data_IF_280518116593
#
_entry.id   IF_280518116593
#
_cell.length_a   1.000
_cell.length_b   1.000
_cell.length_c   1.000
_cell.angle_alpha   90.00
_cell.angle_beta   90.00
_cell.angle_gamma   90.00
#
_symmetry.space_group_name_H-M   'P 1'
#
loop_
_entity.id
_entity.type
_entity.pdbx_description
1 polymer ?
#
# COMPACT_ATOMS: atom_id res chain seq x y z
N UNK A 1 7.33 -23.59 15.59
CA UNK A 1 6.17 -22.83 14.85
C UNK A 1 5.23 -23.62 14.12
N UNK A 2 4.20 -22.74 13.84
CA UNK A 2 2.87 -24.02 13.03
C UNK A 2 3.86 -24.48 11.57
N UNK A 3 3.15 -25.17 10.77
CA UNK A 3 3.76 -25.88 10.07
C UNK A 3 3.41 -24.59 8.43
N UNK A 4 4.17 -24.48 7.83
CA UNK A 4 3.89 -23.71 6.97
C UNK A 4 3.71 -24.71 5.23
N UNK A 5 2.52 -24.41 5.01
CA UNK A 5 1.41 -25.12 3.98
C UNK A 5 1.19 -24.06 2.73
N UNK A 6 0.28 -24.44 2.12
CA UNK A 6 -0.25 -24.10 1.23
C UNK A 6 -1.41 -22.68 1.61
N UNK A 7 -0.97 -21.49 0.88
CA UNK A 7 -2.09 -20.13 1.24
C UNK A 7 -2.35 -20.00 2.77
N UNK A 8 -1.16 -20.20 4.17
CA UNK A 8 -1.29 -20.52 5.32
C UNK A 8 -0.87 -19.14 5.64
N UNK A 9 -1.36 -18.47 6.85
CA UNK A 9 -0.96 -17.04 7.19
C UNK A 9 0.83 -18.04 8.10
N UNK A 10 1.40 -18.72 8.18
CA UNK A 10 3.03 -19.00 9.29
C UNK A 10 3.23 -18.70 7.22
N UNK A 11 3.09 -18.66 6.51
CA UNK A 11 4.10 -18.48 5.44
C UNK A 11 4.38 -16.88 5.27
N UNK A 12 2.93 -16.00 5.53
CA UNK A 12 3.41 -15.03 5.95
C UNK A 12 4.36 -14.36 6.77
N UNK A 13 4.36 -15.01 8.21
CA UNK A 13 5.07 -14.74 9.44
C UNK A 13 6.25 -15.32 9.10
N UNK A 14 6.43 -16.24 8.20
CA UNK A 14 8.15 -16.82 7.68
C UNK A 14 8.88 -16.11 7.26
N UNK A 15 8.06 -15.26 6.27
CA UNK A 15 9.12 -13.87 5.76
C UNK A 15 9.33 -12.93 6.84
N UNK A 16 8.71 -12.82 7.57
CA UNK A 16 8.90 -11.58 8.51
C UNK A 16 10.42 -11.93 9.55
N UNK A 17 10.36 -13.49 9.86
CA UNK A 17 11.16 -13.96 10.71
C UNK A 17 12.18 -14.14 9.80
N UNK A 18 12.38 -14.58 8.24
CA UNK A 18 13.51 -14.60 7.62
C UNK A 18 14.38 -13.25 7.19
N UNK A 19 13.23 -12.44 6.96
CA UNK A 19 13.97 -10.67 7.09
C UNK A 19 14.92 -10.38 8.38
N UNK A 20 13.84 -10.20 9.75
CA UNK A 20 14.20 -10.36 10.55
C UNK A 20 15.55 -10.72 11.09
N UNK A 21 15.96 -11.71 11.00
CA UNK A 21 16.81 -13.07 10.83
C UNK A 21 18.40 -12.80 9.97
N UNK A 22 17.94 -11.92 8.67
CA UNK A 22 19.04 -11.56 7.62
C UNK A 22 19.35 -10.54 7.93
N UNK A 23 18.86 -9.53 8.68
CA UNK A 23 18.89 -7.95 9.08
C UNK A 23 19.39 -7.96 10.30
N UNK A 24 19.64 -9.09 11.03
CA UNK A 24 20.30 -9.12 12.25
C UNK A 24 20.87 -10.56 12.04
N UNK A 25 21.54 -11.23 11.16
CA UNK A 25 22.34 -12.03 11.56
C UNK A 25 23.49 -11.79 12.17
N UNK A 26 24.44 -10.98 12.04
CA UNK A 26 25.74 -11.01 12.70
C UNK A 26 25.60 -11.32 14.37
N UNK A 27 24.28 -10.48 14.90
CA UNK A 27 23.84 -10.56 16.30
C UNK A 27 23.20 -11.55 16.30
N UNK A 28 22.74 -12.32 15.90
CA UNK A 28 21.47 -13.28 16.16
C UNK A 28 21.68 -14.58 15.55
N UNK A 29 21.69 -15.16 14.19
CA UNK A 29 21.95 -16.04 13.55
C UNK A 29 23.33 -17.10 13.68
N UNK A 30 24.00 -15.60 13.63
CA UNK A 30 25.77 -16.48 13.05
C UNK A 30 26.03 -16.94 14.90
N UNK A 31 25.20 -16.82 15.54
CA UNK A 31 25.56 -16.59 16.84
C UNK A 31 24.87 -18.07 17.39
N UNK A 32 23.93 -18.83 16.46
CA UNK A 32 22.97 -19.60 17.29
C UNK A 32 24.19 -20.98 16.86
N UNK A 33 23.51 -22.17 18.01
CA UNK A 33 24.39 -23.44 17.55
C UNK A 33 24.06 -23.87 16.46
N UNK A 34 24.42 -24.71 15.60
CA UNK A 34 24.41 -25.25 14.61
C UNK A 34 23.20 -25.98 14.59
N UNK A 35 22.61 -26.88 15.68
CA UNK A 35 21.29 -27.60 15.44
C UNK A 35 20.24 -26.76 15.35
N UNK A 36 20.48 -25.76 16.35
CA UNK A 36 19.24 -24.37 16.03
C UNK A 36 18.98 -24.04 14.20
N UNK A 37 20.39 -24.01 14.00
CA UNK A 37 20.17 -23.00 12.43
C UNK A 37 19.66 -24.03 11.90
N UNK A 38 20.08 -25.62 11.85
CA UNK A 38 19.09 -25.93 11.11
C UNK A 38 17.80 -26.70 11.32
N UNK A 39 17.58 -26.25 11.94
CA UNK A 39 15.52 -26.85 12.56
C UNK A 39 15.15 -25.53 11.73
N UNK A 40 15.57 -24.28 12.28
CA UNK A 40 15.28 -23.00 11.83
C UNK A 40 15.02 -23.00 10.19
N UNK A 41 16.07 -23.63 9.42
CA UNK A 41 16.06 -23.14 8.22
C UNK A 41 14.93 -24.44 7.48
N UNK A 42 15.45 -25.82 8.46
CA UNK A 42 14.39 -26.52 7.64
C UNK A 42 12.40 -25.91 7.85
N UNK A 43 12.27 -25.64 8.99
CA UNK A 43 10.83 -25.23 8.61
C UNK A 43 10.85 -23.85 8.10
N UNK A 44 11.67 -23.23 7.94
CA UNK A 44 11.69 -22.41 6.57
C UNK A 44 11.40 -22.60 5.20
N UNK A 45 12.47 -23.84 4.63
CA UNK A 45 12.84 -24.46 3.89
C UNK A 45 11.22 -24.71 3.33
N UNK A 46 10.28 -25.07 3.95
CA UNK A 46 8.48 -25.36 3.68
C UNK A 46 7.98 -24.12 2.47
N UNK A 47 8.50 -22.88 3.00
CA UNK A 47 7.80 -22.00 2.06
C UNK A 47 8.41 -21.56 0.71
N UNK A 48 9.72 -22.32 0.79
CA UNK A 48 10.20 -22.70 -0.83
C UNK A 48 8.85 -23.16 -1.98
N UNK A 49 8.41 -23.94 -1.39
CA UNK A 49 7.62 -24.78 -2.21
C UNK A 49 5.69 -24.49 -1.83
N UNK A 50 5.64 -23.66 -0.76
CA UNK A 50 4.07 -23.53 -0.62
C UNK A 50 3.47 -23.11 -1.42
N UNK A 51 2.23 -23.11 -2.06
CA UNK A 51 1.88 -22.15 -2.72
C UNK A 51 1.32 -21.26 -2.28
N UNK A 52 1.71 -19.75 -2.43
CA UNK A 52 1.09 -18.38 -1.95
C UNK A 52 -0.73 -18.54 -2.85
N UNK A 53 -1.12 -16.91 -2.39
CA UNK A 53 -2.16 -16.88 -2.72
C UNK A 53 -1.57 -16.02 -4.33
N UNK A 54 -1.98 -15.68 -5.38
CA UNK A 54 -1.71 -14.72 -6.52
C UNK A 54 -1.74 -12.82 -6.35
N UNK A 55 -1.01 -12.38 -5.48
CA UNK A 55 -1.12 -11.28 -5.06
C UNK A 55 0.52 -11.48 -4.42
N UNK A 56 0.89 -10.11 -3.65
CA UNK A 56 1.79 -10.08 -3.09
C UNK A 56 2.55 -11.19 -1.94
N UNK A 57 1.79 -12.39 -1.78
CA UNK A 57 2.08 -13.21 -1.31
C UNK A 57 3.23 -14.15 -1.69
N UNK A 58 3.15 -13.82 -3.21
CA UNK A 58 4.14 -14.30 -4.11
C UNK A 58 5.63 -13.98 -3.73
N UNK A 59 5.54 -12.73 -2.97
CA UNK A 59 7.05 -12.19 -2.55
C UNK A 59 7.44 -13.20 -0.92
N UNK A 60 6.78 -13.71 -0.07
CA UNK A 60 7.17 -14.17 1.14
C UNK A 60 8.10 -15.13 0.72
N UNK A 61 7.78 -16.42 -0.05
CA UNK A 61 9.08 -17.30 -0.19
C UNK A 61 9.83 -16.44 -1.28
N UNK A 62 10.00 -15.29 -1.95
CA UNK A 62 11.06 -14.71 -2.42
C UNK A 62 12.12 -14.31 -1.16
N UNK A 63 11.41 -13.45 0.01
CA UNK A 63 12.44 -12.80 1.25
C UNK A 63 12.65 -14.07 2.22
N UNK A 64 11.98 -15.18 1.98
CA UNK A 64 12.60 -16.48 2.64
C UNK A 64 13.61 -17.26 1.85
N UNK A 65 13.35 -17.51 0.73
CA UNK A 65 14.98 -17.88 0.19
C UNK A 65 15.85 -16.75 0.09
N UNK A 66 15.77 -15.44 -0.02
CA UNK A 66 16.61 -15.03 0.08
C UNK A 66 17.22 -14.47 1.27
N UNK A 67 17.43 -14.71 2.56
CA UNK A 67 17.64 -15.39 3.71
C UNK A 67 18.50 -16.70 3.66
N UNK A 68 17.49 -18.05 3.61
CA UNK A 68 18.01 -19.59 3.39
C UNK A 68 19.47 -19.56 1.79
N UNK A 69 19.55 -18.52 1.12
CA UNK A 69 20.08 -19.00 0.21
C UNK A 69 21.46 -18.05 0.68
N UNK A 70 21.34 -16.40 1.33
CA UNK A 70 23.20 -16.16 1.88
C UNK A 70 23.10 -16.85 3.01
N UNK A 71 22.92 -17.68 3.77
CA UNK A 71 23.01 -18.96 5.21
C UNK A 71 23.45 -20.24 4.41
N UNK A 72 23.56 -20.58 3.19
CA UNK A 72 24.14 -21.65 2.76
C UNK A 72 22.97 -22.69 2.51
N UNK A 73 21.80 -22.70 3.03
CA UNK A 73 20.35 -23.39 3.76
C UNK A 73 19.98 -23.71 1.61
N UNK A 74 19.32 -25.02 1.73
CA UNK A 74 18.28 -25.05 0.56
C UNK A 74 18.74 -24.42 -0.76
N UNK A 75 19.85 -24.04 -0.96
CA UNK A 75 20.62 -22.95 -1.64
C UNK A 75 19.70 -22.95 -2.78
N UNK A 76 19.88 -24.04 -4.17
CA UNK A 76 19.02 -24.03 -5.41
C UNK A 76 17.26 -23.74 -4.70
N UNK A 77 17.25 -24.71 -4.30
CA UNK A 77 15.75 -24.42 -4.00
C UNK A 77 15.42 -22.81 -3.69
N UNK A 78 15.71 -22.56 -2.90
CA UNK A 78 15.91 -21.06 -2.46
C UNK A 78 15.78 -20.20 -3.68
N UNK A 79 17.07 -20.14 -4.33
CA UNK A 79 17.24 -19.54 -5.92
C UNK A 79 15.89 -19.73 -6.79
N UNK A 80 15.69 -21.03 -7.07
CA UNK A 80 14.11 -21.37 -7.76
C UNK A 80 13.54 -20.47 -7.53
N UNK A 81 12.74 -20.31 -6.02
CA UNK A 81 11.55 -20.14 -5.43
C UNK A 81 11.74 -18.38 -5.39
N UNK A 82 12.91 -17.97 -5.63
CA UNK A 82 12.90 -15.99 -5.67
C UNK A 82 12.78 -15.94 -7.34
N UNK A 83 13.73 -16.77 -8.00
CA UNK A 83 13.00 -16.29 -9.29
C UNK A 83 11.60 -16.67 -9.86
N UNK A 84 10.68 -17.51 -9.20
CA UNK A 84 9.74 -18.22 -9.76
C UNK A 84 8.43 -16.45 -9.17
N UNK A 85 9.26 -15.72 -7.82
CA UNK A 85 8.09 -15.29 -7.31
C UNK A 85 8.23 -13.75 -8.18
N UNK A 86 9.73 -13.50 -7.98
CA UNK A 86 10.31 -12.35 -9.21
C UNK A 86 9.87 -11.83 -10.40
N UNK A 87 9.60 -13.39 -11.17
CA UNK A 87 9.32 -13.51 -12.53
C UNK A 87 7.64 -13.19 -12.04
N UNK A 88 6.52 -13.59 -11.00
CA UNK A 88 5.41 -14.04 -11.32
C UNK A 88 4.76 -12.11 -11.36
N UNK A 89 5.38 -11.07 -10.04
CA UNK A 89 5.00 -10.02 -10.09
C UNK A 89 5.14 -9.09 -11.15
N UNK A 90 6.04 -9.46 -11.98
CA UNK A 90 5.93 -8.64 -13.91
C UNK A 90 5.07 -8.73 -14.07
N UNK A 91 4.17 -9.53 -14.20
CA UNK A 91 2.73 -10.09 -14.45
C UNK A 91 2.02 -9.10 -14.21
N UNK A 92 2.37 -8.45 -13.18
CA UNK A 92 1.21 -7.25 -12.82
C UNK A 92 1.46 -5.65 -12.34
N UNK A 93 2.95 -5.83 -13.24
CA UNK A 93 3.40 -4.13 -13.37
C UNK A 93 2.52 -3.72 -14.29
N UNK A 94 1.98 -2.35 -13.92
CA UNK A 94 1.03 -1.89 -14.68
C UNK A 94 1.56 -0.75 -15.29
N UNK A 95 2.88 -0.04 -15.30
CA UNK A 95 3.61 0.72 -15.80
C UNK A 95 4.11 1.80 -14.53
N UNK A 96 4.71 2.68 -14.87
CA UNK A 96 4.94 4.30 -14.27
C UNK A 96 4.88 3.44 -12.45
N UNK A 97 5.63 2.63 -12.18
CA UNK A 97 6.34 2.27 -11.10
C UNK A 97 5.02 1.48 -10.55
N UNK A 98 3.74 1.32 -11.13
CA UNK A 98 2.81 0.94 -10.06
C UNK A 98 2.43 -1.33 -10.37
N UNK A 99 1.61 -2.04 -9.94
CA UNK A 99 1.47 -2.81 -9.87
C UNK A 99 0.17 -3.00 -9.09
N UNK A 100 -0.27 -3.55 -10.20
CA UNK A 100 -2.13 -4.43 -9.68
C UNK A 100 -2.41 -5.05 -8.57
N UNK A 101 -1.59 -5.77 -7.81
CA UNK A 101 -1.12 -6.61 -6.36
C UNK A 101 -2.52 -8.30 -6.87
N UNK A 102 -1.75 -8.73 -7.94
CA UNK A 102 -2.70 -10.00 -8.44
C UNK A 102 -3.23 -9.55 -9.81
N UNK A 103 -4.73 -10.49 -10.02
CA UNK A 103 -5.55 -10.10 -11.27
C UNK A 103 -6.61 -9.30 -10.71
N UNK A 104 -6.46 -8.30 -11.70
CA UNK A 104 -7.78 -6.57 -11.24
C UNK A 104 -6.67 -5.69 -11.70
N UNK A 105 -7.42 -4.84 -10.52
CA UNK A 105 -6.83 -3.40 -10.67
C UNK A 105 -6.67 -2.78 -8.99
N UNK A 106 -6.42 -3.37 -8.56
CA UNK A 106 -6.37 -3.22 -6.79
C UNK A 106 -4.63 -2.28 -6.44
N UNK A 107 -5.04 -1.01 -6.31
CA UNK A 107 -3.58 -0.43 -6.08
C UNK A 107 -4.11 0.41 -4.39
N UNK A 108 -3.26 0.67 -4.34
CA UNK A 108 -2.82 0.33 -2.96
C UNK A 108 -1.86 0.76 -1.80
N UNK A 109 -1.91 1.03 -0.62
CA UNK A 109 -0.19 0.81 -0.16
C UNK A 109 0.66 -0.22 0.05
N UNK A 110 -0.43 -1.53 -0.48
CA UNK A 110 0.41 -2.72 -1.04
C UNK A 110 1.87 -2.43 -1.91
N UNK A 111 1.32 -1.22 -3.01
CA UNK A 111 2.67 -1.47 -4.09
C UNK A 111 3.68 -0.38 -3.38
N UNK A 112 3.34 -0.12 -1.95
CA UNK A 112 4.57 0.71 -1.44
C UNK A 112 5.43 -0.71 -0.60
N UNK A 113 4.58 -0.55 0.37
CA UNK A 113 5.32 -1.26 1.18
C UNK A 113 5.02 -3.42 1.15
N UNK A 114 5.05 -4.08 -0.19
CA UNK A 114 5.05 -5.18 -0.74
C UNK A 114 6.08 -5.27 -1.36
N UNK A 115 4.85 -4.59 -2.90
CA UNK A 115 5.42 -4.83 -4.39
C UNK A 115 6.78 -4.39 -4.50
N UNK A 116 7.06 -3.22 -4.19
CA UNK A 116 8.32 -2.51 -3.79
C UNK A 116 9.33 -3.01 -3.08
N UNK A 117 8.61 -2.99 -1.60
CA UNK A 117 9.40 -3.30 -0.25
C UNK A 117 10.48 -4.68 -0.50
N UNK A 118 9.82 -6.06 -0.73
CA UNK A 118 10.04 -6.98 -0.80
C UNK A 118 11.06 -7.25 -2.30
N UNK A 119 10.95 -6.91 -2.94
CA UNK A 119 12.05 -6.69 -4.57
C UNK A 119 13.02 -6.13 -4.09
N UNK A 120 13.46 -4.72 -3.89
CA UNK A 120 14.31 -4.07 -3.83
C UNK A 120 15.24 -3.84 -2.68
N UNK A 121 14.69 -4.68 -1.31
CA UNK A 121 15.49 -4.84 -0.39
C UNK A 121 15.82 -6.33 -0.62
N UNK A 122 14.82 -7.13 -1.15
CA UNK A 122 15.82 -8.47 -2.00
C UNK A 122 17.23 -8.31 -2.52
N UNK A 123 16.96 -7.03 -3.61
CA UNK A 123 18.39 -6.54 -4.34
C UNK A 123 19.26 -6.04 -3.80
N UNK A 124 18.81 -4.84 -2.83
CA UNK A 124 19.59 -4.79 -1.90
C UNK A 124 21.01 -5.16 -0.87
N UNK A 125 19.74 -6.40 -0.19
CA UNK A 125 20.60 -7.10 0.63
C UNK A 125 21.34 -8.42 -0.28
N UNK A 126 21.12 -8.87 -0.74
CA UNK A 126 21.46 -9.42 -1.94
C UNK A 126 22.47 -9.27 -2.99
N UNK A 127 22.92 -7.88 -2.88
CA UNK A 127 24.21 -7.00 -3.59
C UNK A 127 23.92 -7.13 -5.07
N UNK A 128 22.50 -7.27 -5.22
CA UNK A 128 22.37 -7.39 -7.37
C UNK A 128 21.93 -6.59 -7.55
N UNK A 129 23.32 -5.74 -8.37
CA UNK A 129 23.18 -4.35 -8.95
C UNK A 129 22.05 -4.58 -10.23
N UNK A 130 21.73 -5.26 -10.42
CA UNK A 130 20.66 -5.93 -11.92
C UNK A 130 19.38 -5.98 -11.67
N UNK A 131 18.79 -6.33 -10.42
CA UNK A 131 17.70 -6.35 -9.76
C UNK A 131 17.55 -5.30 -9.44
N UNK A 132 18.43 -4.72 -8.67
CA UNK A 132 18.17 -3.13 -7.90
C UNK A 132 18.43 -1.94 -9.17
N UNK A 133 18.93 -1.92 -10.13
CA UNK A 133 18.14 -0.94 -11.72
C UNK A 133 16.85 -1.07 -11.83
N UNK A 134 16.50 -2.61 -11.99
CA UNK A 134 15.18 -3.15 -12.14
C UNK A 134 14.18 -2.61 -11.75
N UNK A 135 14.06 -2.88 -10.19
CA UNK A 135 13.32 -2.75 -9.42
C UNK A 135 13.33 -1.43 -8.60
N UNK A 136 14.68 -0.90 -8.55
CA UNK A 136 14.78 0.40 -7.91
C UNK A 136 14.46 1.61 -8.54
N UNK A 137 14.73 1.56 -10.06
CA UNK A 137 13.96 2.95 -10.72
C UNK A 137 12.43 2.85 -10.70
N UNK A 138 11.76 1.47 -10.69
CA UNK A 138 10.50 1.09 -10.78
C UNK A 138 9.55 1.85 -9.30
N UNK A 139 10.55 1.49 -8.20
CA UNK A 139 10.43 2.61 -6.88
C UNK A 139 10.79 3.99 -6.72
N UNK A 140 11.60 4.29 -7.86
CA UNK A 140 11.81 5.77 -8.12
C UNK A 140 11.01 6.08 -8.35
N UNK A 141 10.10 6.01 -9.63
CA UNK A 141 8.90 6.29 -10.47
C UNK A 141 7.89 6.19 -9.33
N UNK A 142 7.33 5.17 -8.55
CA UNK A 142 6.15 5.17 -7.82
C UNK A 142 6.68 6.06 -7.34
N UNK A 143 7.85 6.68 -6.30
CA UNK A 143 7.88 7.28 -5.30
C UNK A 143 7.96 8.53 -5.38
N UNK A 144 7.68 9.49 -6.28
CA UNK A 144 7.47 10.79 -7.06
C UNK A 144 5.61 11.15 -6.92
N UNK A 145 5.27 9.62 -7.16
CA UNK A 145 3.87 9.69 -6.95
C UNK A 145 3.12 9.36 -5.38
N UNK A 146 3.89 8.68 -5.20
CA UNK A 146 3.37 7.90 -3.76
C UNK A 146 3.59 9.24 -2.62
N UNK A 147 4.60 9.86 -2.61
CA UNK A 147 4.92 11.20 -1.63
C UNK A 147 3.66 12.11 -1.81
N UNK A 148 2.57 11.76 -2.74
CA UNK A 148 1.56 13.21 -2.79
C UNK A 148 0.30 12.10 -2.25
N UNK A 149 0.05 10.88 -1.62
CA UNK A 149 -0.51 10.63 -0.85
C UNK A 149 -0.83 10.74 0.72
N UNK A 150 -0.25 11.65 0.71
CA UNK A 150 0.20 12.10 2.09
C UNK A 150 0.03 13.54 2.06
N UNK A 151 -0.46 13.60 3.88
CA UNK A 151 -1.40 15.45 4.55
C UNK A 151 -0.40 15.90 4.49
N UNK A 152 -0.06 17.19 4.49
CA UNK A 152 0.73 18.35 5.40
C UNK A 152 0.97 17.77 7.16
N UNK A 153 -0.19 17.16 7.19
CA UNK A 153 0.05 16.70 8.91
C UNK A 153 0.26 15.86 9.42
N UNK A 154 0.94 14.86 8.16
CA UNK A 154 1.67 13.37 7.97
C UNK A 154 0.48 12.18 7.61
N UNK A 155 -1.11 12.43 7.73
CA UNK A 155 -1.79 11.68 7.48
C UNK A 155 -1.44 11.25 6.31
N UNK A 156 -1.41 10.12 6.05
CA UNK A 156 -1.71 8.96 4.88
C UNK A 156 -2.87 8.82 4.43
N UNK A 157 -3.63 8.45 3.15
CA UNK A 157 -4.53 8.68 2.58
C UNK A 157 -5.19 7.22 2.89
N UNK A 158 -6.67 7.92 3.42
CA UNK A 158 -7.86 6.40 3.76
C UNK A 158 -7.84 6.06 2.43
N UNK A 159 -7.43 5.30 1.95
CA UNK A 159 -7.43 4.34 0.43
C UNK A 159 -6.91 3.17 0.77
N UNK A 160 -7.54 1.87 0.16
CA UNK A 160 -7.36 0.37 0.38
C UNK A 160 -7.37 -0.62 1.66
N UNK A 161 -6.95 -1.78 1.19
CA UNK A 161 -7.31 -2.48 2.28
C UNK A 161 -6.11 -2.51 3.68
N UNK A 162 -6.01 -3.37 4.50
CA UNK A 162 -5.20 -3.30 6.03
C UNK A 162 -4.46 -1.76 6.20
N UNK A 163 -5.57 -0.81 6.37
CA UNK A 163 -5.49 0.65 6.89
C UNK A 163 -5.10 0.42 8.57
N UNK A 164 -5.12 -0.34 9.16
CA UNK A 164 -4.96 -0.35 10.47
C UNK A 164 -3.34 -0.92 9.74
N UNK A 165 -2.39 -1.35 9.53
CA UNK A 165 -1.09 -1.23 9.30
C UNK A 165 -0.90 0.16 9.36
N UNK A 166 -1.39 1.46 8.95
CA UNK A 166 -0.85 2.78 9.46
C UNK A 166 0.13 3.51 9.12
N UNK A 167 0.97 2.75 9.65
CA UNK A 167 2.52 3.39 9.84
C UNK A 167 3.51 2.45 8.84
N UNK A 168 2.72 1.44 8.36
CA UNK A 168 3.46 0.94 7.18
C UNK A 168 3.73 1.43 5.82
N UNK A 169 3.42 2.47 5.58
CA UNK A 169 3.06 3.78 4.77
C UNK A 169 4.03 4.32 4.79
N UNK A 170 5.24 4.14 5.84
CA UNK A 170 6.46 5.13 5.15
C UNK A 170 7.46 4.34 4.54
N UNK A 171 7.66 2.51 4.75
CA UNK A 171 8.26 1.62 4.52
C UNK A 171 9.09 2.16 3.05
N UNK A 172 8.01 2.15 1.90
CA UNK A 172 8.69 2.71 0.56
C UNK A 172 9.82 3.76 0.61
N UNK A 173 9.53 4.98 1.62
CA UNK A 173 9.84 6.38 1.61
C UNK A 173 11.54 5.84 2.04
N UNK A 174 11.37 5.06 3.26
CA UNK A 174 12.57 4.59 3.73
C UNK A 174 13.57 3.84 3.51
N UNK A 175 12.79 3.03 2.15
CA UNK A 175 13.24 2.30 1.34
C UNK A 175 14.26 2.62 0.40
N UNK A 176 13.75 4.31 -0.11
CA UNK A 176 14.38 4.55 -1.63
C UNK A 176 15.71 5.46 -1.32
N UNK A 177 15.51 6.09 0.36
CA UNK A 177 16.61 6.66 0.91
C UNK A 177 17.82 5.71 1.42
N UNK A 178 17.53 4.51 2.14
CA UNK A 178 18.54 3.22 2.01
C UNK A 178 18.96 2.80 0.91
N UNK A 179 18.43 2.80 -0.36
CA UNK A 179 19.02 2.55 -1.45
C UNK A 179 19.25 3.44 -2.20
N UNK A 180 19.09 4.71 -1.74
CA UNK A 180 19.57 6.12 -2.81
C UNK A 180 18.55 5.77 -4.46
N UNK A 181 17.37 5.38 -4.54
CA UNK A 181 16.56 5.02 -5.09
C UNK A 181 14.99 5.86 -4.98
N UNK A 182 15.27 7.41 -4.71
CA UNK A 182 13.71 7.94 -4.49
C UNK A 182 14.35 9.48 -5.70
N UNK A 183 13.15 10.07 -5.73
CA UNK A 183 13.20 10.93 -6.37
C UNK A 183 13.21 12.44 -5.63
N UNK A 184 12.94 12.15 -4.03
CA UNK A 184 12.90 13.11 -3.05
C UNK A 184 14.01 13.70 -2.43
N UNK A 185 14.58 14.26 -1.97
CA UNK A 185 15.36 14.90 -1.44
C UNK A 185 15.76 14.21 0.34
N UNK A 186 16.48 13.92 1.08
CA UNK A 186 16.75 13.64 2.88
C UNK A 186 15.53 14.45 3.47
N UNK A 187 15.36 15.90 3.60
CA UNK A 187 14.82 16.32 4.33
C UNK A 187 12.67 16.33 3.91
N UNK A 188 12.55 16.39 2.43
CA UNK A 188 11.20 15.88 2.47
C UNK A 188 11.45 14.18 2.81
N UNK A 189 12.09 13.40 2.72
CA UNK A 189 11.67 11.94 3.00
C UNK A 189 11.60 11.75 4.50
N UNK A 190 12.20 13.05 5.35
CA UNK A 190 12.43 12.66 6.70
C UNK A 190 10.90 13.50 7.27
N UNK A 191 10.50 14.68 6.28
CA UNK A 191 9.35 14.97 6.59
C UNK A 191 8.00 14.07 6.69
N UNK A 192 8.17 13.23 5.61
CA UNK A 192 6.59 12.58 5.09
C UNK A 192 6.91 11.49 6.29
N UNK A 193 8.19 10.54 6.59
CA UNK A 193 8.41 9.30 6.66
C UNK A 193 8.15 9.33 8.41
N UNK A 194 8.89 10.85 9.18
CA UNK A 194 8.70 11.00 10.46
C UNK A 194 7.65 11.71 10.81
N UNK A 195 7.04 12.28 10.19
CA UNK A 195 6.10 13.23 10.58
C UNK A 195 4.57 12.02 10.38
N UNK A 196 4.55 11.26 9.75
CA UNK A 196 3.44 10.34 9.66
C UNK A 196 3.37 9.33 11.08
N UNK A 197 4.83 8.67 11.36
CA UNK A 197 4.99 8.63 12.41
C UNK A 197 4.19 9.52 13.82
N UNK A 198 4.76 10.48 13.84
CA UNK A 198 4.51 11.51 15.03
C UNK A 198 2.82 11.74 14.66
N UNK A 199 2.33 11.69 13.15
CA UNK A 199 1.08 11.72 12.94
C UNK A 199 -0.10 10.88 14.04
N UNK A 200 0.21 9.71 14.12
CA UNK A 200 -0.04 8.63 15.14
C UNK A 200 0.09 8.83 16.07
N UNK A 201 1.75 8.50 16.42
CA UNK A 201 2.00 8.96 17.75
C UNK A 201 1.46 10.17 18.66
N UNK A 202 1.62 11.13 18.04
CA UNK A 202 0.85 12.11 19.01
C UNK A 202 -0.20 12.50 19.33
N UNK A 203 -1.51 11.52 18.09
CA UNK A 203 -3.05 11.63 18.59
C UNK A 203 -3.59 10.25 19.24
N UNK A 204 -2.42 9.76 20.20
CA UNK A 204 -2.58 8.57 20.88
C UNK A 204 -2.63 7.17 20.14
N UNK A 205 -1.52 6.88 19.33
CA UNK A 205 -2.23 5.27 18.39
C UNK A 205 -1.56 4.33 19.07
N UNK A 206 -1.13 4.62 20.25
CA UNK A 206 -0.53 3.57 21.03
C UNK A 206 -0.91 3.95 22.52
N UNK A 207 -1.87 2.36 22.74
CA UNK A 207 -2.54 2.48 24.17
C UNK A 207 -1.62 2.78 24.88
N UNK A 208 -2.34 3.97 25.96
CA UNK A 208 -1.30 4.72 27.18
C UNK A 208 -0.89 3.78 28.27
N UNK A 209 -1.57 2.53 28.59
CA UNK A 209 -1.40 1.43 29.48
C UNK A 209 -0.38 0.69 29.15
N UNK A 210 -0.83 0.10 27.77
CA UNK A 210 0.52 -1.24 27.61
C UNK A 210 0.89 -0.91 26.59
N UNK A 211 1.09 -0.05 25.94
CA UNK A 211 1.92 1.02 25.15
C UNK A 211 2.01 0.08 23.59
N UNK A 212 0.93 -0.55 23.32
CA UNK A 212 0.69 -1.67 21.86
C UNK A 212 -0.63 -0.26 21.07
N UNK A 213 0.13 -1.19 20.03
CA UNK A 213 -1.37 -0.50 18.63
C UNK A 213 -2.69 -1.26 18.95
N UNK A 214 -3.39 -0.51 18.81
CA UNK A 214 -4.60 -1.32 18.79
C UNK A 214 -4.86 -1.57 17.06
N UNK A 215 -6.17 -2.66 17.14
CA UNK A 215 -7.07 -2.41 16.19
C UNK A 215 -7.51 -1.47 15.41
N UNK A 216 -7.70 -0.32 14.22
CA UNK A 216 -7.96 0.26 14.28
C UNK A 216 -7.02 1.67 13.58
N UNK A 217 -7.13 3.00 13.53
CA UNK A 217 -6.72 4.03 12.77
C UNK A 217 -5.84 5.15 13.93
N UNK A 218 -6.25 5.93 14.84
CA UNK A 218 -5.67 6.36 16.19
C UNK A 218 -6.05 5.84 17.22
N UNK A 219 -7.02 5.05 17.15
CA UNK A 219 -7.75 3.91 18.40
C UNK A 219 -8.45 2.72 17.40
N UNK A 220 -9.08 2.29 19.01
CA UNK A 220 -10.09 1.26 18.40
C UNK A 220 -10.93 1.71 17.28
N UNK A 221 -11.27 1.13 16.12
CA UNK A 221 -11.61 1.70 14.50
C UNK A 221 -11.65 0.47 13.96
N UNK A 222 -13.57 -0.25 13.78
CA UNK A 222 -14.03 -1.06 12.94
C UNK A 222 -13.84 -0.59 11.59
N UNK A 223 -14.14 0.71 10.98
CA UNK A 223 -13.99 0.96 10.25
C UNK A 223 -12.79 0.82 8.73
N UNK A 224 -11.55 0.25 9.67
CA UNK A 224 -10.56 0.27 9.08
C UNK A 224 -10.20 -1.14 9.23
N UNK A 225 -11.11 -2.08 9.46
CA UNK A 225 -10.89 -3.56 9.61
C UNK A 225 -11.35 -4.34 8.82
N UNK A 226 -11.03 -5.09 8.42
CA UNK A 226 -10.90 -6.64 7.21
C UNK A 226 -11.13 -7.78 8.05
N UNK A 227 -11.85 -8.88 7.40
CA UNK A 227 -12.27 -10.55 7.92
C UNK A 227 -10.88 -10.72 8.75
N UNK A 228 -9.97 -10.51 7.71
CA UNK A 228 -8.64 -11.11 8.17
C UNK A 228 -7.56 -10.51 9.07
N UNK A 229 -8.04 -8.98 9.77
CA UNK A 229 -7.44 -8.29 10.84
C UNK A 229 -7.44 -9.02 12.25
N UNK A 230 -6.66 -9.82 12.37
CA UNK A 230 -6.27 -9.64 13.83
C UNK A 230 -5.47 -9.36 14.69
N UNK A 231 -5.33 -9.24 16.10
CA UNK A 231 -4.17 -8.95 16.91
C UNK A 231 -3.17 -8.19 16.59
N UNK A 232 -2.33 -9.27 15.80
CA UNK A 232 -1.44 -9.29 15.26
C UNK A 232 -0.30 -7.94 14.16
N UNK A 233 -2.01 -7.71 13.64
CA UNK A 233 -2.06 -6.18 12.06
C UNK A 233 -1.68 -5.55 12.35
N UNK A 234 -1.93 -4.33 13.36
CA UNK A 234 -1.63 -3.34 13.64
C UNK A 234 -0.20 -3.16 13.52
N UNK A 235 0.82 -4.28 13.98
CA UNK A 235 2.42 -4.53 14.15
C UNK A 235 3.12 -4.55 12.69
N UNK A 236 2.15 -4.88 11.81
CA UNK A 236 2.61 -4.72 10.16
C UNK A 236 3.50 -3.11 10.39
N UNK A 237 3.08 -2.27 11.20
CA UNK A 237 3.29 -0.59 11.18
C UNK A 237 4.99 -0.81 11.79
N UNK A 238 5.69 -2.16 11.87
CA UNK A 238 7.23 -2.23 12.19
C UNK A 238 7.77 -1.80 11.31
N UNK A 239 7.60 -1.81 9.74
CA UNK A 239 7.83 -1.78 8.20
C UNK A 239 8.55 -0.16 8.47
N UNK A 240 8.28 1.06 9.36
CA UNK A 240 8.35 2.06 9.50
C UNK A 240 9.85 1.94 9.90
N UNK A 241 10.41 1.03 10.98
CA UNK A 241 11.48 1.18 11.49
C UNK A 241 12.47 0.45 10.70
N UNK A 242 12.12 0.41 9.24
CA UNK A 242 12.61 0.02 7.92
C UNK A 242 13.98 1.33 8.20
N UNK A 243 13.84 2.46 8.18
CA UNK A 243 14.92 3.95 8.09
C UNK A 243 15.69 3.95 9.16
N UNK A 244 15.88 2.57 10.35
CA UNK A 244 17.12 2.55 11.13
C UNK A 244 17.79 1.12 10.59
N UNK A 245 17.26 1.14 9.60
CA UNK A 245 19.21 0.42 8.63
C UNK A 245 19.77 1.78 8.29
N UNK A 246 19.25 2.96 7.90
CA UNK A 246 20.18 4.02 7.43
C UNK A 246 21.52 4.62 8.47
N UNK A 247 22.11 4.73 8.06
CA UNK A 247 23.45 5.36 9.25
C UNK A 247 23.11 6.30 10.04
N UNK A 248 23.63 6.55 11.06
CA UNK A 248 23.11 7.71 11.96
C UNK A 248 23.49 9.42 11.19
N UNK A 249 24.11 8.98 10.72
CA UNK A 249 25.37 10.35 9.93
C UNK A 249 24.60 10.70 8.07
N UNK A 250 24.03 10.00 7.79
CA UNK A 250 22.87 10.46 6.44
C UNK A 250 22.45 11.48 6.42
N UNK A 251 22.63 12.06 5.28
CA UNK A 251 21.61 13.42 4.99
C UNK A 251 19.99 12.95 5.64
N UNK A 252 19.67 12.06 5.12
CA UNK A 252 17.87 11.76 5.53
C UNK A 252 17.78 11.92 7.52
N UNK A 253 18.89 12.20 8.54
CA UNK A 253 18.60 12.39 9.54
C UNK A 253 19.32 13.87 10.00
N UNK A 254 20.33 14.42 9.14
CA UNK A 254 20.53 15.51 9.59
C UNK A 254 20.62 16.71 8.80
N UNK A 255 19.87 16.73 7.95
CA UNK A 255 19.61 18.07 6.43
C UNK A 255 18.20 18.08 7.84
N UNK A 256 17.88 19.49 7.60
CA UNK A 256 16.75 19.98 7.53
C UNK A 256 15.53 19.31 7.21
N UNK A 257 14.38 18.87 7.56
CA UNK A 257 13.03 18.91 6.90
C UNK A 257 12.87 19.99 6.10
N UNK A 258 12.08 19.47 4.93
CA UNK A 258 11.12 20.13 3.98
C UNK A 258 10.33 19.90 3.52
N UNK A 259 9.26 20.93 2.83
CA UNK A 259 7.98 20.64 3.07
C UNK A 259 7.51 19.28 1.99
N UNK A 260 6.42 18.54 2.36
CA UNK A 260 5.58 17.38 1.54
C UNK A 260 5.34 18.39 0.38
N UNK A 261 5.18 17.24 -0.73
CA UNK A 261 3.96 17.91 -1.69
C UNK A 261 3.04 19.01 -1.63
N UNK A 262 1.89 17.90 -0.72
CA UNK A 262 0.80 18.89 0.18
C UNK A 262 0.97 20.16 0.43
N UNK A 263 2.12 20.67 1.26
CA UNK A 263 2.80 21.76 1.98
C UNK A 263 2.99 22.95 1.10
N UNK A 264 3.26 22.24 -0.30
CA UNK A 264 4.34 23.48 -0.82
C UNK A 264 3.54 24.45 -1.80
N UNK A 265 2.51 23.32 -2.68
CA UNK A 265 1.14 24.39 -3.34
C UNK A 265 0.50 23.36 -3.40
N UNK A 266 -0.97 24.21 -4.41
CA UNK A 266 -2.07 23.69 -4.49
C UNK A 266 -1.34 22.61 -5.63
N UNK A 267 -2.26 21.24 -6.09
CA UNK A 267 -1.64 20.50 -7.34
C UNK A 267 -3.11 19.60 -7.46
N UNK A 268 -3.21 19.47 -8.67
CA UNK A 268 -3.72 18.05 -9.06
C UNK A 268 -3.11 17.91 -10.43
N UNK A 269 -3.00 16.54 -10.00
CA UNK A 269 -2.13 14.97 -10.60
C UNK A 269 -2.49 14.07 -10.98
N UNK A 270 -2.79 13.68 -12.13
CA UNK A 270 -3.26 13.03 -12.93
C UNK A 270 -2.43 11.28 -12.60
N UNK A 271 -2.57 10.38 -12.36
CA UNK A 271 -1.62 8.67 -12.35
C UNK A 271 -2.37 8.06 -13.13
N UNK A 272 -2.07 7.72 -14.60
CA UNK A 272 -2.54 7.03 -15.42
C UNK A 272 -2.51 5.73 -15.17
N UNK A 273 -1.53 5.09 -14.79
CA UNK A 273 -1.73 3.58 -14.40
C UNK A 273 -2.96 3.10 -13.34
N UNK A 274 -2.78 3.80 -12.75
CA UNK A 274 -4.28 3.39 -11.27
C UNK A 274 -5.57 4.16 -12.04
N UNK A 275 -4.89 5.04 -13.35
CA UNK A 275 -6.34 5.67 -13.24
C UNK A 275 -7.04 6.41 -11.96
N UNK A 276 -6.23 7.56 -11.59
CA UNK A 276 -6.12 8.45 -10.19
C UNK A 276 -6.46 9.45 -10.59
N UNK A 277 -6.93 10.53 -10.07
CA UNK A 277 -6.39 12.39 -10.17
C UNK A 277 -6.41 12.72 -8.44
N UNK A 278 -5.55 12.89 -7.95
CA UNK A 278 -5.01 13.38 -6.75
C UNK A 278 -5.09 14.61 -6.97
N UNK A 279 -5.72 15.75 -6.00
CA UNK A 279 -5.56 16.71 -5.61
C UNK A 279 -5.43 17.43 -4.03
N UNK A 280 -4.11 18.25 -4.04
CA UNK A 280 -4.07 19.18 -2.79
C UNK A 280 -4.23 20.36 -2.60
N UNK A 281 -4.83 20.67 -1.70
CA UNK A 281 -4.74 21.87 -1.54
C UNK A 281 -3.36 22.88 0.27
N UNK A 282 -2.72 23.30 -0.22
CA UNK A 282 -1.67 23.43 1.00
C UNK A 282 -2.47 24.72 1.71
N UNK A 283 -3.48 25.33 1.51
CA UNK A 283 -4.16 26.13 2.29
C UNK A 283 -4.58 25.01 3.52
N UNK A 284 -5.41 24.06 3.43
CA UNK A 284 -5.87 23.17 4.24
C UNK A 284 -4.68 21.62 4.83
N UNK A 285 -3.72 21.38 3.90
CA UNK A 285 -2.72 20.82 3.58
C UNK A 285 -3.49 19.61 3.54
N UNK A 286 -4.87 19.11 2.61
CA UNK A 286 -5.16 18.02 2.74
C UNK A 286 -5.14 17.53 0.87
N UNK A 287 -5.26 15.92 1.27
CA UNK A 287 -4.80 15.55 -0.28
C UNK A 287 -6.50 14.28 -0.59
N UNK A 288 -6.85 14.54 -1.25
CA UNK A 288 -7.88 14.03 -1.93
C UNK A 288 -7.49 13.49 -2.86
N UNK A 289 -8.29 11.61 -3.34
CA UNK A 289 -7.60 11.08 -4.62
C UNK A 289 -9.30 10.90 -5.02
N UNK A 290 -9.29 11.03 -6.25
CA UNK A 290 -10.08 10.45 -7.17
C UNK A 290 -10.19 9.06 -7.99
N UNK A 291 -10.61 8.46 -7.63
CA UNK A 291 -10.81 6.63 -8.10
C UNK A 291 -11.64 6.55 -8.75
N UNK A 292 -11.03 6.41 -10.24
CA UNK A 292 -11.22 5.94 -11.84
C UNK A 292 -10.77 4.66 -12.04
N UNK A 293 -10.12 3.87 -11.38
CA UNK A 293 -9.59 2.66 -11.85
C UNK A 293 -9.25 1.79 -10.87
N UNK A 294 -8.92 1.80 -9.43
CA UNK A 294 -8.68 1.05 -8.71
C UNK A 294 -10.04 0.54 -8.25
N UNK A 295 -10.06 -0.85 -8.54
CA UNK A 295 -11.19 -1.57 -7.44
C UNK A 295 -10.91 -3.10 -6.92
N UNK A 296 -11.16 -3.35 -5.45
CA UNK A 296 -11.81 -4.76 -4.83
C UNK A 296 -12.63 -4.80 -4.16
N UNK A 297 -13.71 -5.35 -4.61
CA UNK A 297 -15.47 -4.75 -4.57
C UNK A 297 -15.83 -5.96 -3.44
N UNK A 298 -14.78 -6.74 -3.10
CA UNK A 298 -14.46 -7.29 -1.48
C UNK A 298 -13.89 -6.69 -0.51
N UNK A 299 -13.24 -5.62 -0.68
CA UNK A 299 -13.42 -4.66 0.60
C UNK A 299 -14.12 -3.28 0.33
N UNK A 300 -14.93 -3.39 -0.26
CA UNK A 300 -15.97 -2.04 -0.10
C UNK A 300 -16.10 -1.51 1.45
N UNK A 301 -15.95 -0.12 1.91
CA UNK A 301 -15.99 0.88 0.95
C UNK A 301 -14.43 1.19 0.67
N UNK A 302 -13.63 0.54 0.76
CA UNK A 302 -11.94 1.32 0.88
C UNK A 302 -11.64 0.83 -0.80
N UNK A 303 -11.98 0.42 -1.98
CA UNK A 303 -11.41 0.72 -3.15
C UNK A 303 -12.46 1.18 -4.03
N UNK A 304 -13.87 1.62 -3.93
CA UNK A 304 -15.51 1.73 -4.82
C UNK A 304 -15.57 3.19 -4.68
N UNK A 305 -15.81 3.54 -3.60
CA UNK A 305 -15.68 4.91 -3.60
C UNK A 305 -15.42 5.82 -4.32
N UNK A 306 -15.87 7.11 -5.18
CA UNK A 306 -15.74 7.96 -6.18
C UNK A 306 -14.10 8.62 -5.49
N UNK A 307 -14.42 9.18 -4.39
CA UNK A 307 -12.93 9.88 -3.68
C UNK A 307 -13.03 8.98 -2.20
N UNK A 308 -11.63 9.16 -1.56
CA UNK A 308 -11.17 9.20 -0.36
C UNK A 308 -10.19 10.54 0.24
N UNK A 309 -9.91 10.90 1.18
CA UNK A 309 -9.13 12.15 1.50
C UNK A 309 -8.26 11.32 2.87
N UNK A 310 -6.73 12.29 3.29
CA UNK A 310 -5.90 12.51 4.24
C UNK A 310 -6.96 12.68 5.13
N UNK A 311 -7.92 13.59 5.68
CA UNK A 311 -9.01 13.72 6.71
C UNK A 311 -10.01 13.19 6.69
N UNK A 312 -11.27 12.36 6.08
CA UNK A 312 -11.74 11.28 6.01
C UNK A 312 -11.68 10.07 6.16
N UNK A 313 -11.94 9.20 6.55
CA UNK A 313 -12.03 8.14 7.22
C UNK A 313 -13.04 6.93 6.43
N UNK A 314 -12.79 5.39 6.05
CA UNK A 314 -13.63 4.78 5.36
C UNK A 314 -15.07 4.75 6.46
N UNK A 315 -16.16 5.07 6.21
CA UNK A 315 -17.55 4.59 6.87
C UNK A 315 -17.34 3.04 7.47
N UNK A 316 -17.85 2.84 8.58
CA UNK A 316 -18.07 1.73 8.99
C UNK A 316 -18.67 0.65 9.11
N UNK A 317 -19.02 -0.41 9.10
CA UNK A 317 -19.81 -1.41 9.04
C UNK A 317 -21.94 -1.03 9.02
N UNK A 318 -22.40 -0.48 8.46
CA UNK A 318 -23.80 -0.37 8.42
C UNK A 318 -23.54 1.06 8.23
N UNK A 319 -22.97 1.95 8.15
CA UNK A 319 -23.34 3.40 7.58
C UNK A 319 -23.86 3.46 6.45
N UNK A 320 -24.38 4.43 6.28
CA UNK A 320 -24.39 4.86 4.85
C UNK A 320 -23.27 5.44 3.87
N UNK A 321 -23.33 4.93 2.38
CA UNK A 321 -22.41 4.39 1.79
C UNK A 321 -21.97 6.29 1.71
N UNK A 322 -20.74 6.75 1.91
CA UNK A 322 -20.18 8.46 1.88
C UNK A 322 -19.49 8.58 0.21
N UNK A 323 -19.11 9.54 -0.26
CA UNK A 323 -18.73 9.59 -1.52
C UNK A 323 -19.16 8.50 -2.88
N UNK A 324 -19.98 8.64 -2.63
CA UNK A 324 -20.74 7.07 -3.56
C UNK A 324 -22.01 7.74 -4.55
N UNK A 325 -21.74 7.32 -6.63
CA UNK A 325 -23.20 7.55 -6.62
C UNK A 325 -23.88 6.35 -7.28
N UNK A 326 -24.97 6.17 -7.13
CA UNK A 326 -25.70 5.01 -7.74
C UNK A 326 -26.96 5.31 -8.10
N UNK A 327 -27.78 4.45 -8.53
CA UNK A 327 -29.40 4.36 -8.99
C UNK A 327 -29.97 4.01 -7.88
N UNK A 328 -31.00 4.59 -7.36
CA UNK A 328 -31.91 4.10 -6.55
C UNK A 328 -32.59 2.60 -6.51
N UNK A 329 -32.42 1.66 -6.02
CA UNK A 329 -34.23 0.39 -5.91
C UNK A 329 -35.13 0.89 -5.34
N UNK A 330 -35.98 0.23 -5.65
CA UNK A 330 -36.98 0.19 -4.97
C UNK A 330 -37.27 0.12 -3.41
N UNK A 331 -36.24 -0.50 -3.17
CA UNK A 331 -35.70 -1.03 -1.73
C UNK A 331 -35.15 0.21 -0.91
N UNK A 332 -35.25 1.40 -2.02
CA UNK A 332 -34.19 2.59 -1.35
C UNK A 332 -32.53 2.17 -1.28
N UNK A 333 -32.53 1.32 -1.36
CA UNK A 333 -30.80 0.85 -1.61
C UNK A 333 -29.93 1.85 -2.75
N UNK A 334 -29.11 1.74 -2.72
CA UNK A 334 -28.18 2.56 -3.81
C UNK A 334 -27.24 1.87 -4.75
N UNK A 335 -27.13 1.30 -5.95
CA UNK A 335 -26.67 0.57 -5.99
C UNK A 335 -24.97 0.44 -6.49
N UNK A 336 -24.41 -0.45 -5.92
CA UNK A 336 -22.94 -0.72 -5.98
C UNK A 336 -22.02 -0.42 -7.18
N UNK A 337 -20.29 0.52 -6.61
CA UNK A 337 -19.90 0.83 -8.28
C UNK A 337 -19.10 -0.02 -8.15
N UNK A 338 -19.65 -1.18 -9.17
CA UNK A 338 -18.29 -2.10 -9.60
C UNK A 338 -18.20 -2.43 -10.67
N UNK A 339 -17.01 -3.24 -11.15
CA UNK A 339 -16.61 -3.24 -12.45
C UNK A 339 -16.14 -2.12 -13.59
N UNK A 340 -15.63 -1.19 -12.47
CA UNK A 340 -14.98 -0.40 -13.02
C UNK A 340 -14.02 -0.50 -14.60
N UNK A 341 -14.47 0.13 -15.23
CA UNK A 341 -13.65 0.24 -16.18
C UNK A 341 -13.44 1.77 -16.46
N UNK A 342 -11.90 1.95 -16.39
CA UNK A 342 -10.61 3.26 -16.51
C UNK A 342 -11.21 3.87 -18.06
N UNK A 343 -11.79 5.39 -18.12
CA UNK A 343 -11.38 5.38 -19.43
C UNK A 343 -10.64 6.81 -19.43
N UNK A 344 -9.53 7.02 -18.78
CA UNK A 344 -8.74 7.77 -18.77
C UNK A 344 -8.54 8.64 -17.47
N UNK A 345 -7.40 9.18 -17.71
CA UNK A 345 -7.05 10.45 -16.70
C UNK A 345 -6.08 11.31 -17.30
N UNK A 346 -5.96 12.27 -16.82
CA UNK A 346 -5.32 13.51 -17.68
C UNK A 346 -5.09 15.03 -16.79
N UNK A 347 -4.54 15.94 -17.61
CA UNK A 347 -4.23 17.21 -16.96
C UNK A 347 -5.59 17.40 -15.99
N UNK A 348 -5.96 17.79 -15.00
CA UNK A 348 -6.67 18.34 -13.91
C UNK A 348 -8.20 16.98 -14.20
N UNK A 349 -8.12 16.01 -14.77
CA UNK A 349 -9.55 15.20 -15.05
C UNK A 349 -9.16 13.64 -15.16
N UNK A 350 -10.35 12.69 -14.31
CA UNK A 350 -10.04 11.75 -14.30
C UNK A 350 -11.74 11.00 -14.75
N UNK A 351 -12.23 9.81 -15.30
CA UNK A 351 -13.06 9.22 -16.01
C UNK A 351 -13.17 7.45 -15.68
N UNK A 352 -14.43 7.32 -15.39
CA UNK A 352 -14.72 5.80 -14.75
C UNK A 352 -15.76 5.51 -15.73
N UNK A 353 -16.38 4.64 -16.60
CA UNK A 353 -17.78 3.41 -16.22
C UNK A 353 -17.86 2.43 -15.84
N UNK A 354 -19.46 2.33 -15.36
CA UNK A 354 -19.73 0.79 -14.75
C UNK A 354 -20.83 0.76 -14.70
N UNK A 355 -21.27 -0.87 -14.72
CA UNK A 355 -22.72 -1.24 -15.72
C UNK A 355 -23.84 -1.68 -13.89
N UNK A 356 -24.90 -0.71 -14.30
CA UNK A 356 -25.83 -1.49 -12.91
C UNK A 356 -26.82 -1.46 -13.89
N UNK A 357 -27.30 -2.96 -13.43
CA UNK A 357 -28.30 -3.88 -14.50
C UNK A 357 -28.13 -3.77 -15.80
N UNK A 358 -29.00 -3.43 -16.58
CA UNK A 358 -29.13 -2.97 -18.25
C UNK A 358 -28.63 -1.52 -18.06
N UNK A 359 -28.35 -0.66 -16.80
CA UNK A 359 -28.17 0.95 -17.10
C UNK A 359 -26.15 0.69 -17.01
N UNK A 360 -25.92 2.18 -17.68
CA UNK A 360 -24.40 2.23 -17.65
C UNK A 360 -24.49 3.33 -17.06
N UNK A 361 -23.45 3.84 -16.21
CA UNK A 361 -23.43 5.36 -15.32
C UNK A 361 -21.78 5.46 -16.32
N UNK A 362 -21.60 6.33 -16.73
CA UNK A 362 -19.78 7.22 -17.11
C UNK A 362 -19.93 8.27 -15.52
N UNK A 363 -18.70 8.02 -15.21
CA UNK A 363 -18.29 9.43 -14.53
C UNK A 363 -17.44 10.38 -14.37
N UNK A 364 -16.93 11.34 -14.94
CA UNK A 364 -16.07 12.18 -15.10
C UNK A 364 -15.74 13.24 -13.33
N UNK A 365 -14.69 13.39 -13.17
CA UNK A 365 -14.28 14.59 -12.18
C UNK A 365 -13.42 15.69 -13.28
N UNK A 366 -13.65 16.63 -13.04
CA UNK A 366 -12.63 17.71 -13.41
C UNK A 366 -12.51 18.28 -12.16
N UNK A 367 -11.21 19.01 -11.47
CA UNK A 367 -10.48 18.99 -10.48
C UNK A 367 -9.60 20.72 -11.05
N UNK A 368 -9.57 21.48 -10.15
CA UNK A 368 -9.04 22.81 -10.36
C UNK A 368 -8.80 23.70 -8.83
N UNK A 369 -7.62 23.98 -8.51
CA UNK A 369 -7.22 24.69 -7.65
C UNK A 369 -7.80 23.22 -6.17
N UNK A 370 -8.46 24.31 -5.47
CA UNK A 370 -9.81 23.49 -4.45
C UNK A 370 -11.06 22.67 -4.98
N UNK A 371 -11.17 23.43 -5.62
CA UNK A 371 -12.82 23.20 -6.85
C UNK A 371 -12.59 22.05 -7.40
N UNK A 372 -13.96 21.52 -7.32
CA UNK A 372 -13.79 20.00 -8.03
C UNK A 372 -15.34 20.21 -8.95
N UNK A 373 -15.51 19.33 -9.90
CA UNK A 373 -16.66 18.98 -10.42
C UNK A 373 -17.08 17.82 -10.76
N UNK A 374 -18.12 16.75 -10.28
CA UNK A 374 -18.27 15.57 -11.14
C UNK A 374 -19.60 15.51 -11.64
N UNK A 375 -19.24 14.65 -12.63
CA UNK A 375 -20.01 14.88 -13.84
C UNK A 375 -20.78 13.50 -13.41
N UNK A 376 -21.89 12.82 -13.79
CA UNK A 376 -22.40 11.48 -13.81
C UNK A 376 -23.47 11.55 -15.05
N UNK A 377 -23.33 10.71 -16.10
CA UNK A 377 -24.30 10.06 -17.10
C UNK A 377 -24.83 9.27 -16.81
N UNK A 378 -26.23 8.73 -16.54
CA UNK A 378 -26.68 7.48 -16.59
C UNK A 378 -27.71 6.86 -17.87
N UNK A 379 -27.14 6.20 -18.89
CA UNK A 379 -27.83 5.94 -19.55
C UNK A 379 -28.41 4.43 -20.03
N UNK A 380 -29.25 3.44 -20.80
CA UNK A 380 -29.90 2.56 -20.74
C UNK A 380 -30.96 2.20 -18.98
N UNK A 381 -31.00 3.28 -18.46
CA UNK A 381 -32.25 3.02 -17.68
C UNK A 381 -33.63 3.79 -17.87
N UNK A 382 -34.71 3.11 -17.38
CA UNK A 382 -35.83 4.11 -17.56
C UNK A 382 -36.10 5.70 -17.03
N UNK A 383 -36.69 6.09 -18.37
CA UNK A 383 -36.86 7.62 -17.53
C UNK A 383 -37.30 7.76 -16.53
N UNK A 384 -36.97 8.77 -15.68
CA UNK A 384 -37.03 8.72 -14.05
C UNK A 384 -36.79 7.76 -13.37
N UNK A 385 -35.51 7.28 -13.36
CA UNK A 385 -34.76 6.15 -13.08
C UNK A 385 -34.15 7.13 -11.78
N UNK A 386 -34.54 6.89 -9.93
CA UNK A 386 -34.07 7.84 -9.14
C UNK A 386 -32.48 7.53 -8.94
N UNK A 387 -31.82 8.54 -8.44
CA UNK A 387 -30.39 8.41 -8.16
C UNK A 387 -30.25 8.94 -7.01
N UNK A 388 -28.91 8.42 -6.59
CA UNK A 388 -28.29 9.43 -5.29
C UNK A 388 -26.99 9.64 -5.73
N UNK A 389 -26.18 10.59 -4.88
CA UNK A 389 -25.07 11.13 -4.72
C UNK A 389 -25.13 11.18 -3.26
N UNK A 390 -24.20 10.45 -2.41
CA UNK A 390 -23.60 10.66 -1.20
C UNK A 390 -21.91 11.36 -0.81
N UNK A 391 -22.26 12.17 0.09
CA UNK A 391 -20.74 13.69 0.31
C UNK A 391 -21.40 14.36 -0.87
#
# INVERSE_FOLDING_TARGET
WPRITDRSQPLVEAASIALALRLTRPWLWDRLDTAVRDRAAAWLADALTAEPWPCNWELFPVTVGGFLAATGHATEAARAARARGLARIETWYAGDGWYTDGPGRAFDYYNGWAMHLYPVLEAHLSADARLLDRHGSRLETHLADYARLFGADGAPLHQGRSLTYRMATTAPLWLGALTGRTPLSPGTTRRLASGTLRHFLDRGAADPATGLLPLGWYGPYEGVLQRYSGPASPYWAAKAFLGLLIPPDHPVWTDPEEPGPAERADAVTALPAPNWLLQSTSADGLVRLHNHGSEDARYDPHYTRLAYSTATGPAPPGAEPDNHFGLLGEDGAVSPRHGLEPLGAGEGWAASRHGVGTARVVSVVLAHGAAEVRVHAVTDAPPGTPVRLTG
#
